data_IF_320629678549
#
_entry.id   IF_320629678549
#
_cell.length_a   1.000
_cell.length_b   1.000
_cell.length_c   1.000
_cell.angle_alpha   90.00
_cell.angle_beta   90.00
_cell.angle_gamma   90.00
#
_symmetry.space_group_name_H-M   'P 1'
#
loop_
_entity.id
_entity.type
_entity.pdbx_description
1 polymer ?
#
# COMPACT_ATOMS: atom_id res chain seq x y z
N UNK A 1 19.02 -2.50 -5.81
CA UNK A 1 17.87 -3.62 -5.96
C UNK A 1 16.73 -3.35 -5.61
N UNK A 2 15.93 -3.29 -4.85
CA UNK A 2 14.26 -2.58 -4.66
C UNK A 2 14.30 -1.52 -5.52
N UNK A 3 14.80 0.04 -5.47
CA UNK A 3 14.70 1.16 -6.36
C UNK A 3 14.55 0.54 -7.83
N UNK A 4 15.57 -0.05 -8.17
CA UNK A 4 15.68 -0.64 -9.81
C UNK A 4 14.22 -1.68 -9.96
N UNK A 5 13.72 -2.21 -9.25
CA UNK A 5 12.57 -3.33 -9.60
C UNK A 5 11.70 -2.20 -9.40
N UNK A 6 11.37 -1.47 -8.62
CA UNK A 6 10.15 -0.48 -8.24
C UNK A 6 10.10 0.40 -9.56
N UNK A 7 11.37 1.45 -9.89
CA UNK A 7 11.38 2.17 -11.27
C UNK A 7 10.88 1.35 -12.46
N UNK A 8 11.30 -0.32 -12.77
CA UNK A 8 10.89 -0.92 -13.74
C UNK A 8 9.65 -1.20 -13.86
N UNK A 9 8.57 -1.12 -12.98
CA UNK A 9 7.30 -1.04 -12.61
C UNK A 9 6.87 0.17 -13.22
N UNK A 10 7.33 1.02 -12.48
CA UNK A 10 6.72 2.50 -12.92
C UNK A 10 6.82 2.51 -14.49
N UNK A 11 7.95 1.98 -15.29
CA UNK A 11 8.37 2.48 -16.40
C UNK A 11 7.27 1.88 -17.53
N UNK A 12 6.71 0.46 -17.02
CA UNK A 12 5.84 0.12 -17.75
C UNK A 12 4.50 -0.03 -17.42
N UNK A 13 4.39 1.67 -16.90
CA UNK A 13 3.03 2.16 -16.28
C UNK A 13 1.94 1.25 -15.65
N UNK A 14 2.50 0.62 -14.36
CA UNK A 14 2.27 -0.34 -13.43
C UNK A 14 1.81 0.75 -12.07
N UNK A 15 0.71 1.06 -12.12
CA UNK A 15 0.52 1.96 -10.63
C UNK A 15 0.47 0.84 -8.99
N UNK A 16 1.73 1.11 -8.19
CA UNK A 16 1.96 0.57 -6.98
C UNK A 16 1.04 1.05 -5.87
N UNK A 17 0.48 0.57 -5.59
CA UNK A 17 0.20 0.80 -3.50
C UNK A 17 0.39 0.35 -2.61
N UNK A 18 0.56 0.67 -1.84
CA UNK A 18 1.09 0.24 -0.37
C UNK A 18 -0.12 0.25 0.45
N UNK A 19 -0.74 -1.28 1.56
CA UNK A 19 -1.93 -1.12 2.28
C UNK A 19 -1.51 -1.95 3.61
N UNK A 20 -1.28 -1.38 4.63
CA UNK A 20 -0.48 -1.47 5.93
C UNK A 20 -1.21 -1.20 7.12
N UNK A 21 -1.37 -2.14 7.75
CA UNK A 21 -2.08 -1.71 9.16
C UNK A 21 -1.29 -0.94 10.26
N UNK A 22 -0.20 0.13 9.70
CA UNK A 22 0.50 0.71 10.18
C UNK A 22 -0.19 2.37 9.83
N UNK A 23 0.38 2.95 10.82
CA UNK A 23 0.10 5.00 10.75
C UNK A 23 0.60 5.32 9.05
N UNK A 24 -0.44 5.72 8.20
CA UNK A 24 -0.27 6.07 6.69
C UNK A 24 0.58 7.52 6.80
N UNK A 25 1.07 8.05 7.91
CA UNK A 25 2.14 9.29 7.79
C UNK A 25 3.41 8.50 8.60
N UNK A 26 3.25 7.64 9.83
CA UNK A 26 4.82 6.85 9.53
C UNK A 26 5.51 6.11 8.65
N UNK A 27 4.62 5.09 7.59
CA UNK A 27 5.20 4.68 6.09
C UNK A 27 5.55 5.82 5.34
N UNK A 28 4.36 7.12 5.47
CA UNK A 28 4.88 7.93 4.54
C UNK A 28 6.48 8.37 4.64
N UNK A 29 6.44 9.08 6.14
CA UNK A 29 7.99 9.47 6.47
C UNK A 29 9.25 8.21 6.14
N UNK A 30 9.14 6.86 6.35
CA UNK A 30 9.75 5.89 5.94
C UNK A 30 10.41 6.12 4.86
N UNK A 31 8.93 6.12 4.06
CA UNK A 31 9.38 5.70 2.37
C UNK A 31 9.97 7.29 1.95
N UNK A 32 9.72 8.31 2.64
CA UNK A 32 10.86 9.28 2.17
C UNK A 32 11.74 9.68 2.53
N UNK A 33 12.02 9.25 3.51
CA UNK A 33 13.68 9.09 3.98
C UNK A 33 14.34 8.03 3.08
N UNK A 34 13.95 6.60 2.86
CA UNK A 34 14.50 5.83 1.91
C UNK A 34 14.30 6.43 0.72
N UNK A 35 14.03 7.68 0.38
CA UNK A 35 13.62 7.64 -1.43
C UNK A 35 13.21 6.75 -2.56
N UNK A 36 11.62 6.12 -1.49
CA UNK A 36 10.90 5.05 -2.18
C UNK A 36 9.48 6.15 -2.30
N UNK A 37 8.86 7.11 -1.72
CA UNK A 37 7.95 7.10 -1.71
C UNK A 37 7.64 7.80 -3.37
N UNK A 38 8.09 8.15 -3.65
CA UNK A 38 8.31 8.65 -5.59
C UNK A 38 7.11 7.27 -6.25
N UNK A 39 8.06 6.03 -5.65
CA UNK A 39 7.49 4.57 -6.62
C UNK A 39 5.94 4.51 -6.12
N UNK A 40 5.36 5.04 -5.26
CA UNK A 40 4.20 4.55 -4.39
C UNK A 40 2.81 6.22 -4.48
N UNK A 41 1.87 5.61 -5.56
CA UNK A 41 0.76 6.46 -5.94
C UNK A 41 -0.54 7.00 -4.54
N UNK A 42 -0.38 5.74 -3.38
CA UNK A 42 -1.21 6.04 -2.24
C UNK A 42 -0.20 4.77 -1.46
N UNK A 43 -0.71 5.18 -0.18
CA UNK A 43 -0.96 4.58 1.04
C UNK A 43 -1.98 4.37 1.97
N UNK A 44 -2.26 3.26 2.12
CA UNK A 44 -3.62 2.98 2.70
C UNK A 44 -2.76 2.35 4.03
N UNK A 45 -3.79 2.41 4.73
CA UNK A 45 -3.53 2.86 6.45
C UNK A 45 -4.30 2.99 7.82
N UNK A 46 -3.98 2.86 8.98
CA UNK A 46 -4.15 3.67 9.95
C UNK A 46 -3.96 5.13 9.98
N UNK A 47 -5.18 6.15 10.36
CA UNK A 47 -5.08 7.04 10.89
C UNK A 47 -5.29 7.81 11.94
N UNK A 48 -4.41 8.49 13.06
CA UNK A 48 -4.38 8.87 13.85
C UNK A 48 -4.95 7.87 14.89
N UNK A 49 -5.65 7.84 16.11
CA UNK A 49 -6.12 7.05 17.50
C UNK A 49 -6.36 5.71 17.33
N UNK A 50 -5.70 4.81 16.51
CA UNK A 50 -6.16 3.30 16.11
C UNK A 50 -5.36 2.87 16.94
N UNK A 51 -4.14 3.24 18.56
CA UNK A 51 -3.86 2.57 19.56
C UNK A 51 -4.34 2.73 20.83
N UNK A 52 -5.85 3.47 20.97
CA UNK A 52 -5.90 3.62 22.11
C UNK A 52 -5.78 4.68 23.00
N UNK A 53 -5.60 6.04 22.95
CA UNK A 53 -5.89 7.23 23.10
C UNK A 53 -6.44 7.41 24.97
N UNK A 54 -6.39 6.88 25.74
CA UNK A 54 -7.29 6.90 26.35
C UNK A 54 -7.36 6.78 27.91
N UNK A 55 -5.57 6.67 27.81
CA UNK A 55 -5.07 7.19 29.15
C UNK A 55 -4.74 9.04 29.36
N UNK A 56 -4.87 9.31 30.66
CA UNK A 56 -4.81 10.49 31.57
C UNK A 56 -3.90 11.52 30.44
N UNK A 57 -2.47 10.53 30.44
CA UNK A 57 -1.42 11.02 29.86
C UNK A 57 -1.60 11.55 27.96
N UNK A 58 -2.19 10.77 27.35
CA UNK A 58 -2.53 10.75 26.09
C UNK A 58 -3.98 12.11 25.83
N UNK A 59 -4.71 11.56 26.92
CA UNK A 59 -5.85 13.31 26.83
C UNK A 59 -5.35 14.42 27.39
N UNK A 60 -4.44 14.24 27.90
CA UNK A 60 -3.51 15.75 28.51
C UNK A 60 -2.51 15.76 27.36
N UNK A 61 -2.00 15.44 26.73
CA UNK A 61 -1.07 15.51 25.71
C UNK A 61 -2.29 16.41 23.90
N UNK A 62 -2.96 15.71 23.96
CA UNK A 62 -4.26 16.25 23.00
C UNK A 62 -4.58 17.30 23.74
N UNK A 63 -4.64 18.15 24.80
CA UNK A 63 -5.13 19.30 25.58
C UNK A 63 -3.86 20.23 24.65
N UNK A 64 -2.92 20.25 23.91
CA UNK A 64 -2.54 20.74 23.65
C UNK A 64 -2.84 21.26 21.81
N UNK A 65 -2.39 22.30 21.80
CA UNK A 65 -2.66 22.69 20.37
C UNK A 65 -1.66 22.78 19.73
N UNK A 66 -1.06 21.03 19.66
CA UNK A 66 0.12 20.81 18.42
C UNK A 66 -0.81 20.90 17.77
N UNK A 67 0.37 21.45 15.94
CA UNK A 67 0.26 21.39 15.24
C UNK A 67 1.56 21.20 14.26
N UNK A 68 1.18 19.95 13.81
CA UNK A 68 3.21 19.29 13.05
C UNK A 68 3.46 20.30 12.26
N UNK A 69 4.84 20.33 12.00
CA UNK A 69 5.38 21.15 11.11
C UNK A 69 4.66 21.09 9.48
N UNK A 70 5.15 21.82 8.56
CA UNK A 70 4.28 21.58 7.44
C UNK A 70 5.04 20.33 6.49
N UNK A 71 5.90 20.02 6.57
CA UNK A 71 6.71 19.09 6.26
C UNK A 71 6.03 17.53 6.71
N UNK A 72 6.05 17.39 7.93
CA UNK A 72 5.32 16.16 8.81
C UNK A 72 3.35 16.25 8.26
N UNK A 73 3.38 17.54 8.31
CA UNK A 73 1.69 17.70 8.25
C UNK A 73 1.02 16.76 6.42
N UNK A 74 2.00 17.24 5.71
CA UNK A 74 2.34 16.90 4.15
C UNK A 74 2.31 15.32 4.26
N UNK A 75 2.99 14.41 5.16
CA UNK A 75 2.93 13.26 5.29
C UNK A 75 1.29 12.40 5.78
N UNK A 76 1.28 13.03 6.08
CA UNK A 76 -0.65 12.91 7.38
C UNK A 76 -1.32 12.22 6.26
N UNK A 77 -2.04 11.05 6.60
CA UNK A 77 -2.90 10.57 6.28
C UNK A 77 -4.22 11.36 5.67
N UNK A 78 -5.05 11.05 4.63
CA UNK A 78 -6.70 11.97 4.81
C UNK A 78 -7.83 10.91 4.95
N UNK A 79 -9.26 11.41 5.09
CA UNK A 79 -10.00 9.98 5.11
C UNK A 79 -9.96 8.86 4.05
N UNK A 80 -9.70 9.54 2.97
CA UNK A 80 -9.38 8.53 1.72
C UNK A 80 -7.93 7.67 2.13
N UNK A 81 -7.38 7.65 3.31
CA UNK A 81 -5.84 6.75 3.08
C UNK A 81 -6.35 5.53 4.04
N UNK A 82 -7.67 5.52 4.80
CA UNK A 82 -8.01 4.59 5.78
C UNK A 82 -9.17 3.30 4.88
N UNK A 83 -9.19 2.53 5.35
CA UNK A 83 -10.46 1.29 5.05
C UNK A 83 -10.21 0.86 6.67
N UNK A 84 -11.27 0.47 6.56
CA UNK A 84 -11.97 0.01 8.14
C UNK A 84 -12.17 -1.65 7.97
N UNK A 85 -12.18 -2.68 6.66
CA UNK A 85 -12.43 -3.35 6.76
C UNK A 85 -11.07 -4.46 6.55
N UNK A 86 -11.66 -5.77 5.77
CA UNK A 86 -9.88 -6.13 4.91
C UNK A 86 -9.50 -5.53 3.89
N UNK A 87 -8.03 -5.93 3.84
CA UNK A 87 -7.09 -5.50 2.35
C UNK A 87 -7.86 -6.09 1.10
N UNK A 88 -8.06 -7.25 1.24
CA UNK A 88 -9.56 -7.59 0.06
C UNK A 88 -10.72 -6.93 -0.15
N UNK A 89 -11.32 -6.24 0.81
CA UNK A 89 -12.26 -5.47 0.86
C UNK A 89 -11.89 -3.99 0.37
N UNK A 90 -10.72 -3.46 0.61
CA UNK A 90 -10.24 -2.18 0.12
C UNK A 90 -9.82 -2.72 -1.76
N UNK A 91 -8.86 -3.40 -1.60
CA UNK A 91 -8.62 -4.15 -3.28
C UNK A 91 -9.97 -3.55 -3.95
N UNK A 92 -11.00 -4.63 -3.83
CA UNK A 92 -12.50 -4.78 -4.66
C UNK A 92 -12.67 -3.02 -4.33
N UNK A 93 -12.98 -2.68 -3.80
CA UNK A 93 -12.99 -0.99 -3.71
C UNK A 93 -12.20 0.12 -4.93
N UNK A 94 -11.04 -0.36 -4.67
CA UNK A 94 -9.64 0.08 -6.00
C UNK A 94 -10.50 -0.46 -7.63
N UNK A 95 -10.42 -1.59 -7.37
CA UNK A 95 -10.72 -1.80 -8.49
C UNK A 95 -12.14 -1.79 -9.34
N UNK A 96 -12.98 -1.10 -8.16
CA UNK A 96 -14.57 -1.15 -8.53
C UNK A 96 -14.25 0.09 -9.13
N UNK A 97 -13.79 1.25 -8.41
CA UNK A 97 -13.48 2.82 -9.15
C UNK A 97 -12.57 2.76 -10.16
N UNK A 98 -11.48 2.35 -10.27
CA UNK A 98 -10.78 1.98 -11.37
C UNK A 98 -11.42 1.51 -12.61
N UNK A 99 -12.09 0.46 -12.54
CA UNK A 99 -12.60 -0.14 -13.49
C UNK A 99 -12.08 -1.40 -13.50
N UNK A 100 -11.34 -2.04 -13.05
CA UNK A 100 -10.09 -3.00 -13.12
C UNK A 100 -10.93 -4.47 -13.17
N UNK A 101 -10.19 -5.59 -13.76
CA UNK A 101 -10.28 -6.58 -13.67
C UNK A 101 -9.64 -7.41 -12.35
N UNK A 102 -9.95 -8.84 -12.01
CA UNK A 102 -9.30 -9.52 -11.66
C UNK A 102 -7.75 -9.92 -11.96
N UNK A 103 -7.22 -9.80 -12.91
CA UNK A 103 -6.47 -9.92 -14.18
C UNK A 103 -5.80 -8.80 -13.84
N UNK A 104 -6.09 -7.52 -13.25
CA UNK A 104 -5.44 -6.33 -13.96
C UNK A 104 -4.40 -5.76 -12.60
N UNK A 105 -4.46 -6.80 -11.20
CA UNK A 105 -4.05 -6.65 -9.91
C UNK A 105 -3.36 -7.53 -9.33
N UNK A 106 -2.53 -7.31 -8.67
CA UNK A 106 -1.59 -8.02 -8.27
C UNK A 106 -1.63 -7.87 -6.78
N UNK A 107 -1.99 -8.57 -5.65
CA UNK A 107 -2.06 -8.18 -4.20
C UNK A 107 -0.91 -9.25 -3.61
N UNK A 108 0.43 -8.23 -2.89
CA UNK A 108 1.58 -8.81 -2.77
C UNK A 108 1.46 -8.68 -0.81
N UNK A 109 1.88 -9.83 -0.29
CA UNK A 109 1.64 -10.24 1.38
C UNK A 109 2.67 -11.13 1.68
N UNK A 110 3.41 -10.95 2.69
CA UNK A 110 3.78 -12.07 3.44
C UNK A 110 3.09 -13.16 4.70
N UNK A 111 1.63 -12.04 5.12
CA UNK A 111 0.66 -13.00 5.49
C UNK A 111 -0.17 -13.60 5.09
N UNK A 112 -0.54 -15.09 4.79
CA UNK A 112 -1.31 -15.93 4.08
C UNK A 112 -2.54 -15.28 4.43
N UNK A 113 -3.15 -14.88 5.83
CA UNK A 113 -4.72 -14.91 6.16
C UNK A 113 -4.62 -13.33 5.13
N UNK A 114 -4.32 -12.09 5.01
CA UNK A 114 -4.19 -11.04 4.37
C UNK A 114 -4.45 -11.48 2.83
N UNK A 115 -3.81 -12.17 2.34
CA UNK A 115 -3.67 -12.76 0.88
C UNK A 115 -5.05 -14.08 0.76
N UNK A 116 -5.52 -14.77 1.71
CA UNK A 116 -6.88 -15.21 1.53
C UNK A 116 -7.75 -13.93 1.48
N UNK A 117 -7.85 -12.86 2.18
CA UNK A 117 -8.62 -12.24 1.80
C UNK A 117 -9.03 -12.05 0.11
N UNK A 118 -7.90 -11.87 -0.56
CA UNK A 118 -7.65 -11.27 -1.96
C UNK A 118 -7.61 -12.28 -3.18
N UNK A 119 -7.71 -13.59 -2.68
CA UNK A 119 -8.00 -14.50 -3.73
C UNK A 119 -8.87 -14.65 -4.38
N UNK A 120 -9.78 -14.24 -3.94
CA UNK A 120 -11.21 -14.07 -4.36
C UNK A 120 -11.65 -12.65 -5.52
N UNK A 121 -10.40 -11.48 -5.12
CA UNK A 121 -10.51 -10.55 -5.73
C UNK A 121 -9.17 -9.99 -7.19
N UNK A 122 -8.51 -10.93 -7.01
CA UNK A 122 -7.17 -10.72 -6.94
C UNK A 122 -6.06 -11.34 -7.62
N UNK A 123 -4.99 -11.45 -8.25
CA UNK A 123 -4.41 -12.43 -8.28
C UNK A 123 -3.30 -12.34 -6.81
N UNK A 124 -2.82 -13.32 -6.50
CA UNK A 124 -1.82 -13.36 -5.12
C UNK A 124 -0.91 -13.54 -4.97
N UNK A 125 0.58 -13.20 -4.46
CA UNK A 125 1.90 -13.27 -4.19
C UNK A 125 1.80 -13.27 -2.77
N UNK A 126 2.46 -14.40 -2.39
CA UNK A 126 3.01 -14.99 -1.11
C UNK A 126 4.51 -14.59 -0.88
N UNK A 127 5.27 -13.48 -0.18
CA UNK A 127 6.37 -13.68 0.41
C UNK A 127 7.00 -14.68 1.26
N UNK A 128 7.34 -15.65 0.71
CA UNK A 128 7.75 -16.56 1.93
C UNK A 128 8.75 -16.56 3.23
N UNK A 129 9.32 -15.18 3.14
CA UNK A 129 9.86 -14.40 4.53
C UNK A 129 9.57 -13.21 4.70
N UNK A 130 9.60 -13.57 6.34
CA UNK A 130 9.18 -11.78 6.76
C UNK A 130 10.30 -11.02 6.58
N UNK A 131 11.28 -11.05 5.78
CA UNK A 131 12.92 -10.39 5.37
C UNK A 131 12.23 -9.16 4.65
N UNK A 132 11.29 -9.10 4.03
CA UNK A 132 10.66 -8.12 2.81
C UNK A 132 11.02 -8.53 1.32
N UNK A 133 10.62 -8.09 0.25
CA UNK A 133 10.84 -8.49 -0.74
C UNK A 133 12.19 -8.90 -1.61
N UNK A 134 12.90 -9.60 -1.85
CA UNK A 134 13.64 -10.19 -2.09
C UNK A 134 13.33 -10.02 -4.08
N UNK A 135 15.11 -10.12 -4.54
CA UNK A 135 15.33 -10.24 -6.13
C UNK A 135 14.29 -11.11 -6.66
N UNK A 136 14.52 -12.79 -5.86
CA UNK A 136 13.13 -13.77 -6.23
C UNK A 136 11.91 -13.45 -6.08
N UNK A 137 11.76 -12.75 -5.12
CA UNK A 137 9.91 -12.12 -5.55
C UNK A 137 9.78 -10.89 -6.56
N UNK A 138 10.63 -10.57 -6.95
CA UNK A 138 10.26 -9.21 -8.02
C UNK A 138 10.69 -10.12 -8.89
N UNK A 139 11.42 -10.84 -9.86
CA UNK A 139 11.39 -11.86 -10.63
C UNK A 139 10.16 -12.82 -10.69
N UNK A 140 9.46 -13.35 -9.72
CA UNK A 140 8.15 -13.79 -9.97
C UNK A 140 7.26 -13.22 -9.84
N UNK A 141 7.13 -11.40 -9.59
CA UNK A 141 6.01 -10.63 -9.62
C UNK A 141 5.88 -10.71 -11.31
N UNK A 142 7.22 -10.25 -12.32
CA UNK A 142 7.41 -9.79 -13.35
C UNK A 142 6.74 -10.96 -13.87
N UNK A 143 7.17 -12.15 -13.71
CA UNK A 143 6.51 -13.11 -14.74
C UNK A 143 4.87 -13.38 -14.54
N UNK A 144 4.36 -13.01 -13.16
CA UNK A 144 3.13 -12.86 -12.94
C UNK A 144 2.48 -11.79 -13.99
N UNK A 145 3.02 -10.61 -13.92
CA UNK A 145 2.50 -9.78 -14.89
C UNK A 145 2.56 -10.04 -16.52
N UNK A 146 3.58 -10.85 -16.70
CA UNK A 146 3.60 -10.92 -18.32
C UNK A 146 2.71 -12.48 -18.75
N UNK A 147 1.95 -12.82 -17.59
CA UNK A 147 1.43 -13.96 -17.82
C UNK A 147 -0.61 -13.34 -17.65
N UNK A 148 -0.63 -11.94 -17.37
CA UNK A 148 -1.46 -11.13 -17.39
C UNK A 148 -1.97 -10.78 -18.94
N UNK A 149 -3.28 -11.13 -19.08
CA UNK A 149 -3.77 -10.66 -20.36
C UNK A 149 -3.39 -9.40 -20.99
N UNK A 150 -2.71 -8.89 -22.00
CA UNK A 150 -2.55 -7.90 -22.21
C UNK A 150 -3.71 -7.08 -22.82
N UNK A 151 -4.71 -7.14 -22.46
CA UNK A 151 -6.17 -6.60 -22.49
C UNK A 151 -6.88 -5.30 -22.32
N UNK A 152 -6.52 -4.67 -23.76
CA UNK A 152 -6.24 -3.20 -24.02
C UNK A 152 -5.88 -2.10 -23.03
N UNK A 153 -4.26 -2.24 -23.38
CA UNK A 153 -3.66 -0.48 -23.71
C UNK A 153 -4.65 0.26 -24.67
N UNK A 154 -5.68 0.96 -23.36
CA UNK A 154 -6.34 2.42 -24.33
C UNK A 154 -5.04 3.20 -24.67
N UNK A 155 -5.07 3.17 -26.40
CA UNK A 155 -4.54 3.95 -26.88
C UNK A 155 -5.31 5.36 -26.67
N UNK A 156 -5.10 5.98 -25.75
CA UNK A 156 -5.39 7.61 -25.86
C UNK A 156 -4.23 8.35 -26.67
#
# INVERSE_FOLDING_TARGET
>A
MLMTSLQKLKDQDIEIMICTKGLVGTCRKILQDCGLLVFFSHVFGNLGDCYGCFLDYDVQSSQGQWTPPPEAAALLGTADCSFTASKGALISDIMQRKGLSMVEVIFVDDDPRELQSATQVCSTYQVKETTGLSQPDFDRIFQLLEELPHTMRKES
#
